data_IF_466138951761
#
_entry.id   IF_466138951761
#
_cell.length_a   1.000
_cell.length_b   1.000
_cell.length_c   1.000
_cell.angle_alpha   90.00
_cell.angle_beta   90.00
_cell.angle_gamma   90.00
#
_symmetry.space_group_name_H-M   'P 1'
#
loop_
_entity.id
_entity.type
_entity.pdbx_description
1 polymer ?
#
# COMPACT_ATOMS: atom_id res chain seq x y z
N UNK A 1 11.06 14.53 6.50
CA UNK A 1 10.76 14.44 5.61
C UNK A 1 11.57 13.05 4.75
N UNK A 2 10.28 12.50 4.34
CA UNK A 2 11.04 11.25 2.88
C UNK A 2 10.44 11.41 1.87
N UNK A 3 11.01 10.75 1.18
CA UNK A 3 10.13 10.59 -0.76
C UNK A 3 10.34 9.37 -0.74
N UNK A 4 8.57 9.47 -0.74
CA UNK A 4 8.81 7.51 -1.28
C UNK A 4 8.32 7.28 -2.96
N UNK A 5 8.72 6.66 -3.54
CA UNK A 5 7.91 6.21 -4.95
C UNK A 5 7.37 4.81 -4.89
N UNK A 6 6.24 5.69 -5.21
CA UNK A 6 4.46 4.73 -4.84
C UNK A 6 4.51 3.75 -6.33
N UNK A 7 4.74 2.31 -6.62
CA UNK A 7 4.31 1.65 -7.90
C UNK A 7 2.86 0.93 -7.64
N UNK A 8 1.72 1.37 -8.81
CA UNK A 8 0.34 1.08 -8.63
C UNK A 8 0.47 -0.83 -8.93
N UNK A 9 0.48 -1.76 -8.90
CA UNK A 9 0.13 -2.80 -8.97
C UNK A 9 -0.63 -3.22 -10.11
N UNK A 10 -0.19 -3.47 -11.83
CA UNK A 10 -1.36 -3.61 -12.78
C UNK A 10 -1.77 -2.28 -13.74
N UNK A 11 -1.43 -1.32 -13.18
CA UNK A 11 -1.69 -0.10 -13.62
C UNK A 11 -0.36 0.32 -14.70
N UNK A 12 -0.24 0.55 -15.56
CA UNK A 12 0.56 1.21 -16.69
C UNK A 12 1.36 2.07 -16.41
N UNK A 13 2.97 2.49 -16.13
CA UNK A 13 3.05 3.68 -16.00
C UNK A 13 2.77 4.44 -15.03
N UNK A 14 2.76 3.98 -13.78
CA UNK A 14 1.62 3.89 -12.82
C UNK A 14 2.57 4.33 -11.37
N UNK A 15 4.55 4.71 -11.55
CA UNK A 15 5.21 4.98 -10.69
C UNK A 15 5.03 6.55 -9.80
N UNK A 16 5.26 7.15 -8.89
CA UNK A 16 4.75 8.13 -8.35
C UNK A 16 5.81 8.78 -7.54
N UNK A 17 6.10 10.00 -6.90
CA UNK A 17 7.08 10.33 -5.94
C UNK A 17 5.73 10.99 -5.25
N UNK A 18 5.91 10.70 -3.55
CA UNK A 18 5.34 10.89 -2.63
C UNK A 18 5.98 11.59 -1.52
N UNK A 19 5.76 12.49 -1.03
CA UNK A 19 6.87 13.54 -0.04
C UNK A 19 5.82 12.90 1.53
N UNK A 20 6.39 12.39 2.98
CA UNK A 20 5.47 12.67 3.94
C UNK A 20 7.01 12.37 5.17
N UNK A 21 6.41 13.02 5.91
CA UNK A 21 6.73 12.94 7.41
C UNK A 21 7.45 11.16 8.02
N UNK A 22 8.18 11.06 8.55
CA UNK A 22 8.69 9.38 8.96
C UNK A 22 7.69 9.32 10.09
N UNK A 23 7.15 10.13 10.92
CA UNK A 23 6.31 9.92 12.16
C UNK A 23 5.12 9.74 11.98
N UNK A 24 4.89 10.21 10.45
CA UNK A 24 3.12 10.09 10.14
C UNK A 24 2.64 8.51 10.06
N UNK A 25 1.63 8.28 10.19
CA UNK A 25 1.14 6.37 9.67
C UNK A 25 0.63 6.23 8.37
N UNK A 26 1.04 4.63 8.55
CA UNK A 26 0.84 4.33 6.95
C UNK A 26 -1.13 4.84 6.71
N UNK A 27 -1.55 4.73 7.49
CA UNK A 27 -2.71 5.26 7.00
C UNK A 27 -2.95 6.70 6.32
N UNK A 28 -2.09 7.54 7.02
CA UNK A 28 -1.32 9.19 6.05
C UNK A 28 -0.71 8.86 5.13
N UNK A 29 -0.02 8.09 5.14
CA UNK A 29 0.37 7.33 3.17
C UNK A 29 -0.65 6.91 2.61
N UNK A 30 -1.48 6.31 3.29
CA UNK A 30 -2.19 5.51 1.74
C UNK A 30 -3.35 6.80 1.70
N UNK A 31 -4.13 7.91 2.41
CA UNK A 31 -4.50 9.14 1.94
C UNK A 31 -3.60 10.03 1.20
N UNK A 32 -2.31 9.76 1.27
CA UNK A 32 -1.91 11.12 0.30
C UNK A 32 -1.24 10.13 -0.78
N UNK A 33 -1.24 8.79 -1.03
CA UNK A 33 -0.82 8.42 -2.34
C UNK A 33 -2.95 8.42 -3.22
N UNK A 34 -3.72 8.51 -2.64
CA UNK A 34 -5.20 8.39 -2.91
C UNK A 34 -5.03 9.97 -3.84
N UNK A 35 -4.48 11.00 -2.85
CA UNK A 35 -4.65 12.28 -2.97
C UNK A 35 -3.90 12.63 -4.38
N UNK A 36 -2.89 11.93 -4.84
CA UNK A 36 -1.81 12.16 -5.86
C UNK A 36 -2.65 11.39 -6.96
N UNK A 37 -3.46 10.06 -6.94
CA UNK A 37 -3.69 9.12 -7.92
C UNK A 37 -4.97 9.17 -7.99
N UNK A 38 -6.14 9.55 -8.87
CA UNK A 38 -7.43 9.74 -9.48
C UNK A 38 -7.97 8.48 -9.51
N UNK A 39 -6.97 7.73 -9.93
CA UNK A 39 -7.40 6.58 -11.10
C UNK A 39 -7.48 5.52 -10.00
N UNK A 40 -7.42 5.41 -8.39
CA UNK A 40 -7.58 4.36 -7.85
C UNK A 40 -8.89 4.66 -7.34
N UNK A 41 -10.11 4.30 -7.49
CA UNK A 41 -11.02 4.13 -6.96
C UNK A 41 -11.28 3.70 -5.67
N UNK A 42 -12.33 4.36 -4.98
CA UNK A 42 -12.95 3.72 -3.67
C UNK A 42 -12.04 4.39 -2.89
N UNK A 43 -12.34 4.15 -1.14
CA UNK A 43 -11.82 4.94 -0.50
C UNK A 43 -10.25 4.22 0.00
N UNK A 44 -9.41 5.56 0.36
CA UNK A 44 -7.70 5.19 0.97
C UNK A 44 -7.88 4.04 1.80
N UNK A 45 -8.64 3.50 2.36
CA UNK A 45 -8.62 1.87 3.23
C UNK A 45 -8.37 1.11 2.87
N UNK A 46 -8.85 1.43 1.61
CA UNK A 46 -8.93 -0.08 0.81
C UNK A 46 -7.49 0.03 -0.49
N UNK A 47 -6.79 0.39 0.22
CA UNK A 47 -5.43 0.47 -0.59
C UNK A 47 -4.42 -0.55 -0.02
N UNK A 48 -3.83 -1.51 -0.14
CA UNK A 48 -2.93 -2.65 0.07
C UNK A 48 -1.47 -1.79 -0.03
N UNK A 49 -0.84 -1.85 0.88
CA UNK A 49 0.32 -1.40 0.79
C UNK A 49 1.84 -2.29 0.67
N UNK A 50 2.56 -2.52 0.49
CA UNK A 50 3.80 -3.62 0.19
C UNK A 50 5.42 -2.64 0.05
N UNK A 51 6.11 -3.44 1.05
CA UNK A 51 7.65 -2.94 0.60
C UNK A 51 7.98 -3.58 -0.70
N UNK A 52 8.53 -2.88 -1.96
CA UNK A 52 8.97 -3.17 -2.81
C UNK A 52 10.83 -3.78 -2.30
N UNK A 53 10.74 -4.71 -1.74
CA UNK A 53 12.30 -4.73 -1.30
C UNK A 53 12.89 -6.59 -1.92
N UNK A 54 14.38 -6.34 -2.63
CA UNK A 54 14.35 -7.59 -3.30
C UNK A 54 15.15 -8.74 -2.30
N UNK A 55 15.64 -7.82 -0.71
CA UNK A 55 16.38 -8.25 0.07
C UNK A 55 16.11 -7.71 1.26
N UNK A 56 16.64 -7.96 2.00
CA UNK A 56 16.58 -7.43 3.46
C UNK A 56 17.25 -6.00 3.82
N UNK A 57 17.23 -4.97 3.26
CA UNK A 57 16.99 -3.63 3.91
C UNK A 57 17.67 -3.00 2.48
N UNK A 58 17.09 -3.82 1.06
CA UNK A 58 17.31 -3.04 -0.06
C UNK A 58 16.31 -3.09 -0.61
N UNK A 59 16.14 -1.76 -1.51
CA UNK A 59 14.69 -1.50 -2.33
C UNK A 59 14.98 -1.75 -3.72
N UNK A 60 13.97 -2.09 -4.19
CA UNK A 60 13.88 -2.72 -6.11
C UNK A 60 14.38 -1.17 -6.61
N UNK A 61 15.53 -1.31 -7.41
CA UNK A 61 15.54 -0.46 -7.97
C UNK A 61 14.67 -0.38 -9.73
N UNK A 62 14.86 0.92 -9.96
CA UNK A 62 14.01 1.07 -11.62
C UNK A 62 14.12 0.06 -12.19
N UNK A 63 15.10 0.30 -12.81
CA UNK A 63 16.06 -0.67 -13.47
C UNK A 63 15.86 -2.04 -13.49
N UNK A 64 15.45 -2.87 -12.57
CA UNK A 64 15.40 -4.44 -12.31
C UNK A 64 13.98 -4.47 -13.23
N UNK A 65 14.27 -5.98 -13.58
CA UNK A 65 13.60 -6.69 -14.41
C UNK A 65 12.23 -6.61 -14.02
N UNK A 66 11.85 -6.63 -12.62
CA UNK A 66 10.65 -7.48 -12.22
C UNK A 66 10.53 -5.64 -11.97
N UNK A 67 10.82 -4.57 -11.61
CA UNK A 67 10.17 -2.78 -12.12
C UNK A 67 9.90 -2.47 -13.20
N UNK A 68 10.46 -2.93 -14.38
CA UNK A 68 10.25 -2.99 -15.77
C UNK A 68 9.00 -3.21 -16.01
N UNK A 69 8.86 -4.58 -15.70
CA UNK A 69 7.41 -5.06 -15.99
C UNK A 69 6.35 -4.81 -15.33
N UNK A 70 6.65 -4.17 -13.94
CA UNK A 70 5.19 -3.11 -13.19
C UNK A 70 5.31 -2.04 -14.31
N UNK A 71 6.08 -1.60 -14.68
CA UNK A 71 5.83 -0.17 -15.24
C UNK A 71 4.96 -0.99 -16.89
N UNK A 72 4.95 -2.06 -17.08
CA UNK A 72 4.01 -2.18 -18.37
C UNK A 72 2.85 -2.93 -17.65
N UNK A 73 2.50 -2.83 -16.60
CA UNK A 73 1.45 -3.30 -15.88
C UNK A 73 1.61 -4.95 -15.88
N UNK A 74 2.61 -5.87 -16.25
CA UNK A 74 2.74 -7.13 -15.76
C UNK A 74 2.66 -7.56 -14.78
N UNK A 75 2.50 -8.61 -13.77
CA UNK A 75 2.83 -9.36 -13.10
C UNK A 75 4.22 -10.13 -13.21
N UNK A 76 5.16 -9.75 -12.41
CA UNK A 76 6.39 -10.52 -12.18
C UNK A 76 6.27 -11.26 -10.77
N UNK A 77 7.19 -12.71 -11.46
CA UNK A 77 7.19 -13.39 -9.94
C UNK A 77 7.54 -12.91 -8.68
N UNK A 78 8.13 -12.19 -8.43
CA UNK A 78 9.07 -11.35 -7.64
C UNK A 78 7.94 -10.10 -7.14
N UNK A 79 7.17 -9.46 -8.00
CA UNK A 79 6.46 -9.03 -7.21
C UNK A 79 5.23 -9.32 -6.67
N UNK A 80 4.98 -10.48 -7.11
CA UNK A 80 4.37 -11.50 -6.26
C UNK A 80 4.47 -11.76 -4.89
N UNK A 81 5.26 -12.32 -4.80
CA UNK A 81 6.15 -12.30 -3.37
C UNK A 81 6.24 -11.26 -2.46
N UNK A 82 6.23 -9.92 -2.74
CA UNK A 82 6.17 -8.69 -2.15
C UNK A 82 4.80 -8.92 -1.68
N UNK A 83 3.83 -8.96 -2.45
CA UNK A 83 2.52 -8.92 -2.43
C UNK A 83 1.95 -9.88 -1.44
N UNK A 84 2.56 -10.79 -0.87
CA UNK A 84 2.30 -12.42 -0.33
C UNK A 84 3.00 -11.55 1.07
N UNK A 85 3.49 -11.19 0.91
CA UNK A 85 4.70 -10.48 2.13
C UNK A 85 3.62 -10.09 3.51
N UNK A 86 3.57 -9.55 4.30
CA UNK A 86 3.20 -8.86 5.25
C UNK A 86 2.69 -7.50 4.93
N UNK A 87 1.74 -7.33 4.86
CA UNK A 87 0.98 -5.71 4.48
C UNK A 87 1.60 -4.84 5.76
N UNK A 88 1.93 -3.40 5.14
CA UNK A 88 1.74 -2.51 5.93
C UNK A 88 0.51 -2.26 6.73
N UNK A 89 0.26 -2.31 8.02
CA UNK A 89 -0.13 -1.86 9.10
C UNK A 89 -0.77 -0.14 8.72
N UNK A 90 -1.85 0.15 9.03
CA UNK A 90 -2.16 1.55 9.19
C UNK A 90 -1.63 2.18 10.38
N UNK A 91 -2.07 1.63 11.56
CA UNK A 91 -1.98 1.99 12.59
C UNK A 91 -0.08 2.91 13.19
N UNK A 92 0.91 1.65 12.13
CA UNK A 92 2.28 1.84 12.50
C UNK A 92 2.38 3.08 11.78
N UNK A 93 4.07 3.89 12.62
CA UNK A 93 4.49 5.09 11.09
C UNK A 93 4.93 4.75 10.63
N UNK A 94 5.61 5.67 9.44
CA UNK A 94 6.77 4.63 8.57
C UNK A 94 7.88 4.69 8.97
N UNK A 95 8.23 5.62 10.08
CA UNK A 95 9.96 5.00 10.50
C UNK A 95 9.96 3.66 11.45
N UNK A 96 8.61 3.38 11.94
CA UNK A 96 8.27 1.97 12.18
C UNK A 96 8.62 1.24 11.31
N UNK A 97 7.82 1.47 10.21
CA UNK A 97 7.19 0.05 9.47
C UNK A 97 8.59 -0.08 8.56
N UNK A 98 9.04 1.34 7.93
CA UNK A 98 10.05 1.49 6.92
C UNK A 98 11.98 0.92 7.82
N UNK A 99 12.31 1.61 8.90
CA UNK A 99 13.45 1.16 9.64
C UNK A 99 13.46 0.54 10.61
N UNK A 100 12.40 0.57 11.71
CA UNK A 100 12.58 -0.16 12.86
C UNK A 100 12.37 -1.78 12.47
N UNK A 101 11.38 -2.05 12.08
CA UNK A 101 11.08 -3.31 11.39
C UNK A 101 11.34 -4.13 10.46
N UNK A 102 11.74 -3.39 9.29
CA UNK A 102 12.30 -4.03 8.28
C UNK A 102 13.61 -3.30 7.74
N UNK A 103 13.92 -2.76 8.54
CA UNK A 103 15.53 -2.54 8.51
C UNK A 103 15.99 -1.80 7.18
N UNK A 104 14.93 -1.03 6.31
CA UNK A 104 15.62 -0.55 5.15
C UNK A 104 16.51 0.48 5.52
N UNK A 105 17.05 0.50 3.87
CA UNK A 105 18.09 1.53 3.57
C UNK A 105 17.11 3.50 4.09
N UNK A 106 17.69 4.29 3.91
CA UNK A 106 16.74 5.60 3.47
C UNK A 106 16.64 5.54 2.07
N UNK A 107 15.70 5.74 1.78
CA UNK A 107 14.66 6.00 0.35
C UNK A 107 15.43 6.88 -0.77
N UNK A 108 16.16 6.66 -1.88
CA UNK A 108 16.83 7.39 -2.69
C UNK A 108 16.23 7.51 -4.21
N UNK A 109 16.35 8.40 -4.93
CA UNK A 109 15.62 8.15 -6.37
C UNK A 109 16.06 7.23 -6.96
N UNK A 110 15.68 6.72 -8.26
CA UNK A 110 15.50 5.49 -9.06
C UNK A 110 15.67 4.21 -8.60
N UNK A 111 14.71 4.05 -7.49
CA UNK A 111 14.25 2.85 -6.90
C UNK A 111 12.84 3.04 -6.61
N UNK A 112 12.29 1.76 -6.46
CA UNK A 112 10.90 1.77 -6.13
C UNK A 112 10.75 1.36 -4.26
N UNK A 113 9.78 2.21 -3.73
CA UNK A 113 9.58 1.68 -2.39
C UNK A 113 8.52 0.91 -1.72
N UNK A 114 7.64 1.76 -2.41
CA UNK A 114 5.92 0.92 -1.84
C UNK A 114 5.61 0.59 -2.92
N UNK A 115 5.02 -0.90 -3.26
CA UNK A 115 3.71 -1.43 -3.68
C UNK A 115 2.46 -1.06 -3.13
N UNK A 116 1.52 -0.33 -4.04
CA UNK A 116 0.09 -0.18 -4.14
C UNK A 116 -0.76 -1.24 -4.99
N UNK A 117 -1.75 -1.81 -4.17
CA UNK A 117 -2.94 -2.82 -4.41
C UNK A 117 -4.08 -2.26 -4.50
N UNK A 118 -4.74 -1.75 -5.35
CA UNK A 118 -6.45 -1.38 -4.94
C UNK A 118 -7.00 -2.93 -4.77
N UNK A 119 -7.97 -3.06 -3.29
CA UNK A 119 -8.16 -4.13 -2.78
C UNK A 119 -10.06 -3.72 -2.85
N UNK A 120 -10.56 -4.45 -3.99
CA UNK A 120 -12.00 -4.45 -3.78
C UNK A 120 -12.69 -5.17 -2.40
N UNK A 121 -12.07 -5.47 -2.07
CA UNK A 121 -12.89 -6.24 -0.50
C UNK A 121 -13.21 -5.27 0.38
N UNK A 122 -14.58 -4.47 0.59
CA UNK A 122 -15.02 -4.19 1.24
C UNK A 122 -16.54 -4.26 0.82
N UNK A 123 -17.12 -5.45 0.22
CA UNK A 123 -18.49 -5.35 -0.09
C UNK A 123 -18.64 -5.69 1.92
N UNK A 124 -19.61 -4.63 2.21
CA UNK A 124 -20.44 -5.45 3.09
C UNK A 124 -21.30 -6.05 2.70
N UNK A 125 -21.35 -6.97 3.40
CA UNK A 125 -22.45 -7.71 2.71
C UNK A 125 -23.48 -7.28 3.61
N UNK A 126 -24.55 -6.61 3.25
CA UNK A 126 -25.68 -6.49 3.55
C UNK A 126 -26.81 -7.71 3.98
N UNK A 127 -25.80 -8.59 4.71
CA UNK A 127 -26.55 -9.76 5.41
C UNK A 127 -28.13 -9.37 6.04
N UNK A 128 -29.02 -9.36 5.93
CA UNK A 128 -30.33 -9.13 6.41
C UNK A 128 -30.26 -9.43 7.57
N UNK A 129 -29.93 -10.54 7.81
CA UNK A 129 -30.04 -11.72 8.92
C UNK A 129 -29.46 -10.83 10.51
N UNK A 130 -28.08 -10.03 10.05
CA UNK A 130 -27.56 -9.07 10.76
C UNK A 130 -28.24 -7.86 11.77
N UNK A 131 -28.68 -7.54 10.73
CA UNK A 131 -29.06 -6.04 10.66
C UNK A 131 -30.46 -6.01 12.07
N UNK A 132 -30.98 -7.24 11.94
CA UNK A 132 -32.29 -7.55 12.50
C UNK A 132 -32.40 -7.67 14.10
N UNK A 133 -31.21 -8.11 14.32
CA UNK A 133 -30.08 -8.92 15.69
C UNK A 133 -29.51 -7.59 16.20
N UNK A 134 -29.35 -6.65 15.71
CA UNK A 134 -29.04 -4.94 16.49
C UNK A 134 -30.12 -3.63 16.61
N UNK A 135 -30.95 -4.30 15.51
CA UNK A 135 -32.41 -3.56 15.83
C UNK A 135 -32.91 -3.98 17.22
N UNK A 136 -33.07 -5.12 17.57
CA UNK A 136 -33.50 -5.79 18.42
C UNK A 136 -32.61 -5.64 19.65
N UNK A 137 -31.67 -4.84 19.92
CA UNK A 137 -30.87 -4.89 20.74
C UNK A 137 -30.91 -3.32 21.43
N UNK A 138 -31.00 -2.34 20.29
CA UNK A 138 -31.53 -1.15 20.32
C UNK A 138 -32.77 -0.93 21.11
N UNK A 139 -33.62 -1.69 20.45
CA UNK A 139 -35.21 -1.60 20.88
C UNK A 139 -35.52 -1.64 22.84
N UNK A 140 -34.45 -2.65 23.39
CA UNK A 140 -34.22 -3.47 24.83
C UNK A 140 -33.98 -2.23 25.63
N UNK A 141 -33.60 -0.86 25.48
CA UNK A 141 -33.22 0.00 26.48
C UNK A 141 -34.04 0.53 26.64
#
# INVERSE_FOLDING_TARGET
>A
MVTLYCAIVGAKNSVFAIDIEKEKSVYHLKKAIKAENEDLQGPARNLQLFLAKITDGVWLKDDDPAALELKTGKKHKDIQKMIDADQAIATRTLKRWLFDDNKMLQPSAEQIHVLVVASEKLKWESNPTFISRLSSYVKGC
#
